data_IF_533065064418
#
_entry.id   IF_533065064418
#
_cell.length_a   1.000
_cell.length_b   1.000
_cell.length_c   1.000
_cell.angle_alpha   90.00
_cell.angle_beta   90.00
_cell.angle_gamma   90.00
#
_symmetry.space_group_name_H-M   'P 1'
#
loop_
_entity.id
_entity.type
_entity.pdbx_description
1 polymer ?
#
# COMPACT_ATOMS: atom_id res chain seq x y z
N UNK A 1 5.40 -82.43 -8.97
CA UNK A 1 5.67 -82.05 -9.49
C UNK A 1 5.90 -81.37 -10.20
N UNK A 2 5.04 -80.78 -11.32
CA UNK A 2 5.24 -79.84 -12.89
C UNK A 2 4.15 -79.37 -12.59
N UNK A 3 3.10 -79.63 -12.01
CA UNK A 3 1.93 -78.59 -11.82
C UNK A 3 2.10 -77.04 -10.47
N UNK A 4 2.79 -77.96 -9.69
CA UNK A 4 3.03 -76.94 -8.76
C UNK A 4 3.75 -75.66 -9.25
N UNK A 5 5.13 -75.90 -10.44
CA UNK A 5 6.10 -75.30 -10.80
C UNK A 5 5.42 -73.76 -11.87
N UNK A 6 4.18 -74.52 -12.33
CA UNK A 6 3.05 -73.65 -13.54
C UNK A 6 2.55 -72.54 -12.37
N UNK A 7 2.66 -72.87 -11.60
CA UNK A 7 1.18 -72.28 -10.76
C UNK A 7 2.53 -70.81 -10.02
N UNK A 8 3.65 -71.39 -9.52
CA UNK A 8 4.58 -70.15 -8.86
C UNK A 8 4.81 -68.98 -10.35
N UNK A 9 5.30 -69.71 -11.00
CA UNK A 9 5.92 -68.94 -12.33
C UNK A 9 4.50 -67.72 -12.88
N UNK A 10 3.64 -68.15 -12.71
CA UNK A 10 2.02 -67.61 -13.26
C UNK A 10 2.01 -66.39 -12.44
N UNK A 11 1.87 -66.73 -10.98
CA UNK A 11 1.63 -65.40 -9.75
C UNK A 11 2.98 -64.75 -9.97
N UNK A 12 4.26 -64.89 -10.22
CA UNK A 12 5.68 -64.20 -10.29
C UNK A 12 5.42 -63.38 -11.56
N UNK A 13 4.72 -63.89 -13.04
CA UNK A 13 4.35 -63.30 -13.28
C UNK A 13 3.45 -62.20 -13.50
N UNK A 14 2.38 -62.35 -12.60
CA UNK A 14 1.08 -61.64 -12.74
C UNK A 14 1.72 -60.37 -11.60
N UNK A 15 2.08 -60.88 -10.31
CA UNK A 15 2.59 -60.11 -9.82
C UNK A 15 3.82 -58.93 -10.01
N UNK A 16 4.81 -59.24 -11.24
CA UNK A 16 5.76 -58.86 -12.09
C UNK A 16 5.06 -57.56 -12.68
N UNK A 17 3.97 -58.06 -13.32
CA UNK A 17 2.87 -57.19 -14.17
C UNK A 17 1.88 -56.11 -13.81
N UNK A 18 1.64 -56.90 -12.20
CA UNK A 18 1.17 -55.90 -11.22
C UNK A 18 2.32 -54.80 -10.53
N UNK A 19 3.46 -55.28 -10.48
CA UNK A 19 4.75 -54.29 -10.10
C UNK A 19 5.02 -53.19 -10.97
N UNK A 20 4.85 -53.55 -12.40
CA UNK A 20 4.72 -52.42 -13.88
C UNK A 20 3.88 -51.99 -13.65
N UNK A 21 2.56 -52.18 -13.67
CA UNK A 21 1.62 -51.17 -13.28
C UNK A 21 1.41 -50.76 -12.53
N UNK A 22 2.43 -49.97 -11.87
CA UNK A 22 2.37 -49.44 -10.60
C UNK A 22 2.89 -48.14 -11.41
N UNK A 23 1.92 -47.54 -12.11
CA UNK A 23 1.38 -46.37 -12.17
C UNK A 23 2.20 -45.81 -12.85
N UNK A 24 2.85 -45.23 -13.84
CA UNK A 24 3.21 -44.48 -14.89
C UNK A 24 2.41 -43.27 -14.89
N UNK A 25 1.91 -42.59 -13.84
CA UNK A 25 0.98 -41.49 -13.77
C UNK A 25 0.95 -40.59 -15.31
N UNK A 26 0.04 -40.40 -16.10
CA UNK A 26 -0.10 -39.57 -17.02
C UNK A 26 0.44 -37.97 -16.59
N UNK A 27 0.66 -37.19 -17.23
CA UNK A 27 1.65 -35.91 -17.37
C UNK A 27 0.21 -34.91 -16.52
N UNK A 28 -0.82 -35.16 -17.13
CA UNK A 28 -2.00 -34.48 -16.40
C UNK A 28 -2.50 -34.75 -15.04
N UNK A 29 -2.19 -36.19 -14.89
CA UNK A 29 -2.06 -36.76 -13.59
C UNK A 29 -1.60 -36.09 -12.35
N UNK A 30 -0.21 -36.54 -12.72
CA UNK A 30 1.40 -35.54 -11.88
C UNK A 30 0.86 -34.07 -11.97
N UNK A 31 0.76 -33.33 -12.80
CA UNK A 31 0.11 -32.02 -12.35
C UNK A 31 -0.83 -31.40 -11.57
N UNK A 32 -2.48 -32.29 -12.12
CA UNK A 32 -3.16 -32.11 -11.22
C UNK A 32 -2.51 -32.68 -9.39
N UNK A 33 -2.13 -33.95 -8.98
CA UNK A 33 -1.51 -34.00 -7.72
C UNK A 33 0.03 -32.78 -7.53
N UNK A 34 0.33 -32.29 -8.24
CA UNK A 34 1.38 -31.17 -7.38
C UNK A 34 0.16 -30.34 -7.22
N UNK A 35 -0.40 -30.05 -8.37
CA UNK A 35 -1.32 -28.72 -7.56
C UNK A 35 -2.23 -28.99 -6.56
N UNK A 36 -2.31 -30.13 -5.73
CA UNK A 36 -3.05 -30.94 -5.01
C UNK A 36 -2.46 -30.70 -4.01
N UNK A 37 -0.84 -31.17 -3.73
CA UNK A 37 0.04 -30.74 -2.82
C UNK A 37 0.26 -29.40 -2.54
N UNK A 38 0.43 -28.38 -3.09
CA UNK A 38 0.52 -26.97 -2.73
C UNK A 38 -0.40 -26.36 -1.61
N UNK A 39 -1.80 -27.46 -2.64
CA UNK A 39 -3.05 -26.38 -1.36
C UNK A 39 -2.84 -27.15 0.06
N UNK A 40 -2.50 -28.47 -0.54
CA UNK A 40 -2.15 -29.49 1.54
C UNK A 40 -0.59 -28.38 1.62
N UNK A 41 0.03 -27.52 1.46
CA UNK A 41 1.47 -26.92 1.66
C UNK A 41 2.33 -27.72 1.69
N UNK A 42 2.07 -29.11 1.08
CA UNK A 42 3.38 -30.28 0.81
C UNK A 42 4.59 -29.25 -0.22
N UNK A 43 4.57 -28.43 -0.55
CA UNK A 43 5.41 -27.84 -1.54
C UNK A 43 6.85 -28.96 -1.97
N UNK A 44 7.83 -29.07 -1.13
CA UNK A 44 8.35 -29.69 -1.25
C UNK A 44 8.34 -31.38 -2.29
N UNK A 45 7.56 -31.60 -2.17
CA UNK A 45 6.64 -33.32 -2.60
C UNK A 45 6.46 -32.67 -3.85
N UNK A 46 5.81 -31.56 -3.80
CA UNK A 46 5.06 -30.62 -5.20
C UNK A 46 6.26 -30.46 -5.81
N UNK A 47 7.23 -29.90 -5.60
CA UNK A 47 8.40 -29.45 -6.31
C UNK A 47 9.12 -30.67 -6.91
N UNK A 48 9.46 -31.85 -6.48
CA UNK A 48 10.35 -33.15 -6.63
C UNK A 48 8.76 -33.88 -7.92
N UNK A 49 7.76 -34.18 -8.09
CA UNK A 49 6.92 -34.26 -8.82
C UNK A 49 6.75 -33.39 -9.90
N UNK A 50 6.49 -31.66 -9.65
CA UNK A 50 7.50 -31.01 -11.29
C UNK A 50 8.42 -30.89 -11.85
N UNK A 51 9.21 -31.66 -10.88
CA UNK A 51 10.48 -31.84 -11.61
C UNK A 51 10.72 -33.14 -12.81
N UNK A 52 9.81 -34.37 -12.26
CA UNK A 52 9.58 -35.35 -13.18
C UNK A 52 8.46 -34.89 -14.22
N UNK A 53 8.59 -33.88 -14.39
CA UNK A 53 7.17 -33.48 -15.94
C UNK A 53 7.92 -32.49 -16.77
N UNK A 54 8.10 -33.30 -17.99
CA UNK A 54 8.75 -32.50 -19.17
C UNK A 54 7.43 -31.71 -19.52
N UNK A 55 8.45 -30.10 -19.99
CA UNK A 55 7.64 -29.20 -20.70
C UNK A 55 6.27 -28.73 -20.17
N UNK A 56 6.20 -28.25 -18.89
CA UNK A 56 4.92 -27.90 -18.01
C UNK A 56 4.39 -26.88 -18.82
N UNK A 57 3.25 -26.61 -19.19
CA UNK A 57 2.56 -25.69 -19.78
C UNK A 57 1.75 -25.45 -19.37
N UNK A 58 1.42 -25.99 -17.92
CA UNK A 58 -0.17 -25.55 -16.81
C UNK A 58 0.02 -24.38 -15.85
N UNK A 59 -0.46 -23.23 -16.61
CA UNK A 59 0.11 -21.96 -15.91
C UNK A 59 -1.05 -22.04 -14.31
N UNK A 60 -1.79 -22.63 -13.82
CA UNK A 60 -1.89 -22.71 -12.84
C UNK A 60 -0.73 -23.66 -11.92
N UNK A 61 -0.19 -24.95 -12.04
CA UNK A 61 1.02 -25.03 -11.37
C UNK A 61 2.02 -24.19 -11.30
N UNK A 62 2.32 -23.90 -12.86
CA UNK A 62 3.36 -22.67 -12.86
C UNK A 62 3.78 -21.39 -11.61
N UNK A 63 2.12 -21.12 -11.88
CA UNK A 63 2.04 -19.76 -10.47
C UNK A 63 2.37 -20.21 -9.38
N UNK A 64 1.39 -21.10 -9.25
CA UNK A 64 1.71 -21.58 -7.29
C UNK A 64 2.96 -21.53 -7.22
N UNK A 65 3.67 -22.37 -8.03
CA UNK A 65 5.24 -22.97 -7.82
C UNK A 65 6.27 -21.43 -7.58
N UNK A 66 5.81 -20.54 -9.03
CA UNK A 66 6.49 -19.13 -8.84
C UNK A 66 6.46 -18.57 -7.39
N UNK A 67 5.00 -18.60 -7.29
CA UNK A 67 4.31 -17.91 -5.77
C UNK A 67 5.10 -18.47 -4.46
N UNK A 68 5.18 -19.32 -4.39
CA UNK A 68 6.00 -20.06 -3.58
C UNK A 68 7.65 -19.77 -3.34
N UNK A 69 8.59 -19.89 -4.36
CA UNK A 69 9.39 -19.32 -4.49
C UNK A 69 9.90 -17.67 -4.20
N UNK A 70 8.66 -16.99 -4.76
CA UNK A 70 8.82 -15.43 -4.63
C UNK A 70 8.73 -15.49 -3.07
N UNK A 71 7.65 -16.48 -2.36
CA UNK A 71 7.38 -15.92 -0.92
C UNK A 71 8.19 -16.95 0.24
N UNK A 72 9.30 -17.63 -0.57
CA UNK A 72 9.63 -18.74 0.73
C UNK A 72 8.75 -19.47 1.51
N UNK A 73 7.23 -19.57 1.05
CA UNK A 73 7.12 -20.31 1.68
C UNK A 73 6.90 -22.05 1.60
N UNK A 74 7.30 -23.01 2.23
CA UNK A 74 7.51 -24.26 2.65
C UNK A 74 9.00 -24.33 1.56
N UNK A 75 9.71 -23.76 0.79
CA UNK A 75 10.89 -23.63 0.37
C UNK A 75 11.66 -22.40 0.40
N UNK A 76 13.23 -22.41 -0.12
CA UNK A 76 14.02 -21.32 0.16
C UNK A 76 13.71 -20.25 -0.99
N UNK A 77 13.34 -19.30 -0.55
CA UNK A 77 13.24 -17.74 -1.19
C UNK A 77 14.39 -17.65 -2.19
N UNK A 78 13.38 -17.78 -3.35
CA UNK A 78 14.03 -17.89 -4.94
C UNK A 78 13.35 -16.90 -5.58
N UNK A 79 14.07 -15.89 -5.97
CA UNK A 79 13.22 -14.43 -6.57
C UNK A 79 13.51 -14.95 -8.30
N UNK A 80 14.96 -15.59 -8.82
CA UNK A 80 15.14 -15.58 -10.03
C UNK A 80 14.58 -17.02 -10.35
N UNK A 81 14.11 -17.78 -9.53
CA UNK A 81 13.54 -19.35 -9.74
C UNK A 81 12.06 -18.91 -10.15
N UNK A 82 11.52 -18.21 -9.02
CA UNK A 82 9.84 -17.45 -9.21
C UNK A 82 10.15 -16.96 -10.69
N UNK A 83 10.70 -16.13 -10.82
CA UNK A 83 10.50 -14.95 -12.15
C UNK A 83 10.29 -16.17 -13.50
N UNK A 84 11.69 -17.16 -13.44
CA UNK A 84 11.79 -18.00 -14.80
C UNK A 84 10.05 -19.11 -14.56
N UNK A 85 9.63 -19.25 -13.75
CA UNK A 85 8.63 -19.91 -14.01
C UNK A 85 7.14 -19.08 -14.35
N UNK A 86 7.48 -17.99 -13.76
CA UNK A 86 6.21 -16.52 -14.23
C UNK A 86 6.78 -16.80 -15.73
N UNK A 87 7.81 -16.48 -16.35
CA UNK A 87 8.36 -16.31 -17.76
C UNK A 87 7.38 -17.51 -18.57
N UNK A 88 7.77 -18.78 -18.00
CA UNK A 88 6.93 -19.86 -18.96
C UNK A 88 5.51 -19.93 -18.80
N UNK A 89 4.67 -19.14 -17.34
CA UNK A 89 3.48 -19.22 -17.36
C UNK A 89 2.88 -17.94 -18.40
N UNK A 90 3.62 -16.71 -18.39
CA UNK A 90 3.33 -15.48 -19.16
C UNK A 90 3.71 -15.56 -20.58
N UNK A 91 4.32 -17.00 -21.35
CA UNK A 91 4.46 -17.83 -22.56
C UNK A 91 3.15 -18.19 -22.75
N UNK A 92 2.57 -18.93 -21.82
CA UNK A 92 1.69 -19.68 -21.59
C UNK A 92 -0.24 -18.90 -22.28
N UNK A 93 0.35 -17.54 -22.12
CA UNK A 93 -0.67 -16.58 -22.19
C UNK A 93 -1.46 -16.46 -20.59
N UNK A 94 -1.08 -16.60 -19.34
CA UNK A 94 -1.27 -16.05 -18.46
C UNK A 94 -1.31 -14.33 -17.67
N UNK A 95 -2.16 -14.14 -17.59
CA UNK A 95 -2.19 -12.59 -17.40
C UNK A 95 -1.80 -12.04 -16.03
N UNK A 96 -2.00 -13.06 -14.90
CA UNK A 96 -0.97 -13.24 -13.73
C UNK A 96 0.19 -12.99 -14.16
N UNK A 97 0.63 -13.99 -14.37
CA UNK A 97 2.24 -13.99 -14.98
C UNK A 97 2.91 -12.95 -15.58
N UNK A 98 2.28 -12.42 -16.76
CA UNK A 98 2.91 -11.39 -17.27
C UNK A 98 3.02 -10.26 -16.22
N UNK A 99 1.75 -9.87 -15.25
CA UNK A 99 1.69 -8.58 -14.54
C UNK A 99 2.92 -9.20 -13.31
N UNK A 100 2.94 -10.24 -12.83
CA UNK A 100 4.55 -10.54 -12.15
C UNK A 100 5.88 -10.23 -12.99
N UNK A 101 5.74 -10.29 -14.29
CA UNK A 101 7.00 -10.34 -14.74
C UNK A 101 6.72 -8.72 -15.10
N UNK A 102 5.88 -7.67 -15.28
CA UNK A 102 5.55 -6.60 -15.42
C UNK A 102 6.60 -5.70 -14.37
N UNK A 103 5.85 -6.27 -13.20
CA UNK A 103 6.08 -5.67 -11.62
C UNK A 103 8.02 -5.82 -11.55
N UNK A 104 7.99 -7.24 -11.84
CA UNK A 104 9.65 -7.57 -11.84
C UNK A 104 10.27 -6.29 -12.59
N UNK A 105 10.25 -6.07 -14.02
CA UNK A 105 11.19 -5.42 -14.82
C UNK A 105 10.85 -3.78 -14.35
N UNK A 106 9.88 -4.02 -13.67
CA UNK A 106 10.03 -1.81 -13.05
C UNK A 106 10.90 -1.86 -12.08
N UNK A 107 10.80 -3.01 -11.38
CA UNK A 107 12.10 -2.98 -9.91
C UNK A 107 13.35 -3.35 -10.52
N UNK A 108 13.29 -3.84 -11.09
CA UNK A 108 14.79 -4.78 -10.99
C UNK A 108 14.92 -5.97 -10.32
N UNK A 109 13.91 -6.34 -10.25
CA UNK A 109 14.00 -7.60 -8.97
C UNK A 109 14.45 -9.04 -9.63
N UNK A 110 14.86 -10.13 -8.86
CA UNK A 110 15.33 -11.16 -9.47
C UNK A 110 16.34 -11.29 -10.30
N UNK A 111 17.12 -10.47 -10.55
CA UNK A 111 17.93 -10.44 -11.66
C UNK A 111 17.79 -9.90 -12.64
N UNK A 112 16.73 -9.05 -12.71
CA UNK A 112 16.03 -8.47 -13.91
C UNK A 112 16.91 -6.63 -14.05
N UNK A 113 17.29 -6.39 -15.06
CA UNK A 113 17.78 -5.04 -14.73
C UNK A 113 16.02 -4.48 -15.31
N UNK A 114 16.10 -2.93 -14.21
CA UNK A 114 15.03 -2.02 -14.54
C UNK A 114 14.81 -1.83 -15.69
N UNK A 115 13.79 -1.87 -15.97
CA UNK A 115 13.26 -1.84 -17.52
C UNK A 115 11.98 -1.06 -17.82
N UNK A 116 11.51 0.03 -17.92
CA UNK A 116 10.15 0.52 -17.76
C UNK A 116 9.57 0.41 -19.03
N UNK A 117 10.14 -0.07 -20.02
CA UNK A 117 9.67 -0.50 -21.27
C UNK A 117 9.04 -1.77 -21.49
N UNK A 118 9.69 -3.07 -20.86
CA UNK A 118 9.68 -3.97 -21.03
C UNK A 118 8.16 -4.52 -19.55
N UNK A 119 8.27 -3.47 -18.91
CA UNK A 119 7.07 -3.62 -17.80
C UNK A 119 5.76 -3.12 -18.71
N UNK A 120 5.96 -2.20 -19.83
CA UNK A 120 4.92 -1.63 -20.03
C UNK A 120 4.42 -2.36 -21.38
N UNK A 121 5.55 -3.47 -22.12
CA UNK A 121 4.97 -4.30 -22.95
C UNK A 121 3.92 -5.14 -22.14
N UNK A 122 4.59 -5.66 -21.33
CA UNK A 122 4.06 -7.02 -20.67
C UNK A 122 2.72 -6.58 -19.66
N UNK A 123 2.90 -5.31 -19.11
CA UNK A 123 1.22 -5.03 -18.63
C UNK A 123 0.24 -4.63 -19.96
N UNK A 124 0.68 -4.07 -21.20
CA UNK A 124 -0.26 -4.05 -22.30
C UNK A 124 -0.81 -5.87 -22.80
N UNK A 125 0.19 -6.87 -22.87
CA UNK A 125 -0.09 -8.07 -23.19
C UNK A 125 -0.87 -8.30 -22.32
N UNK A 126 -0.99 -8.23 -20.67
CA UNK A 126 -2.01 -8.31 -19.92
C UNK A 126 -3.40 -8.01 -20.08
N UNK A 127 -3.51 -6.85 -20.16
CA UNK A 127 -4.75 -5.96 -20.86
C UNK A 127 -5.15 -6.50 -22.29
N UNK A 128 -4.60 -6.58 -23.00
CA UNK A 128 -5.11 -7.33 -24.11
C UNK A 128 -6.17 -8.82 -23.50
N UNK A 129 -5.78 -9.44 -22.49
CA UNK A 129 -6.52 -10.67 -21.99
C UNK A 129 -7.41 -9.81 -21.18
N UNK A 130 -7.74 -8.66 -20.90
CA UNK A 130 -9.02 -8.23 -20.22
C UNK A 130 -8.57 -8.11 -18.99
N UNK A 131 -7.41 -8.63 -18.24
CA UNK A 131 -6.91 -8.26 -16.61
C UNK A 131 -7.31 -6.72 -16.05
N UNK A 132 -7.93 -7.01 -15.15
CA UNK A 132 -8.23 -5.26 -14.98
C UNK A 132 -7.32 -4.87 -13.90
N UNK A 133 -6.56 -6.04 -13.13
CA UNK A 133 -5.39 -5.26 -12.61
C UNK A 133 -4.33 -4.56 -13.92
N UNK A 134 -3.76 -5.37 -14.89
CA UNK A 134 -3.17 -4.77 -16.52
C UNK A 134 -3.83 -2.99 -17.04
N UNK A 135 -5.22 -3.67 -16.69
CA UNK A 135 -5.59 -2.27 -18.03
C UNK A 135 -5.40 -1.18 -16.47
N UNK A 136 -5.86 -1.28 -15.36
CA UNK A 136 -4.90 0.14 -14.70
C UNK A 136 -3.81 0.58 -14.85
N UNK A 137 -2.51 -0.88 -14.47
CA UNK A 137 -1.56 -0.38 -14.98
C UNK A 137 -1.33 0.37 -16.30
N UNK A 138 -1.93 0.00 -17.19
CA UNK A 138 -1.48 1.05 -18.78
C UNK A 138 -1.94 2.22 -18.29
N UNK A 139 -3.17 2.25 -17.79
CA UNK A 139 -3.81 3.50 -17.51
C UNK A 139 -2.80 4.82 -16.49
N UNK A 140 -1.81 4.08 -15.48
CA UNK A 140 -0.94 4.23 -14.68
C UNK A 140 0.22 4.88 -15.43
N UNK A 141 0.47 3.84 -16.20
CA UNK A 141 1.83 4.00 -17.54
C UNK A 141 1.61 5.21 -18.12
N UNK A 142 0.19 5.57 -19.28
CA UNK A 142 0.04 6.34 -19.91
C UNK A 142 0.08 8.10 -18.91
N UNK A 143 -0.44 7.96 -17.74
CA UNK A 143 -0.56 9.25 -16.94
C UNK A 143 0.62 9.63 -16.68
N UNK A 144 1.72 8.53 -16.44
CA UNK A 144 2.91 8.81 -15.35
C UNK A 144 4.21 9.21 -16.70
N UNK A 145 4.14 8.10 -17.82
CA UNK A 145 5.16 8.17 -18.67
C UNK A 145 5.88 6.86 -18.79
N UNK A 146 5.64 6.22 -18.25
CA UNK A 146 6.16 4.79 -17.22
C UNK A 146 6.63 3.74 -18.72
N UNK A 147 7.83 3.87 -19.69
CA UNK A 147 7.63 2.97 -20.60
C UNK A 147 6.94 3.60 -21.68
N UNK A 148 6.43 4.04 -21.59
CA UNK A 148 5.84 5.04 -22.85
C UNK A 148 5.17 6.52 -22.64
N UNK A 149 5.35 7.27 -23.80
CA UNK A 149 5.01 8.64 -23.50
C UNK A 149 3.55 8.99 -23.04
N UNK A 150 3.88 10.43 -22.33
CA UNK A 150 2.93 10.85 -21.34
C UNK A 150 1.42 10.73 -22.61
N UNK A 151 0.18 10.03 -22.29
CA UNK A 151 -0.92 10.53 -22.85
C UNK A 151 -2.15 10.72 -21.60
N UNK A 152 -2.66 11.71 -21.12
CA UNK A 152 -3.64 11.54 -20.46
C UNK A 152 -5.02 10.74 -20.87
N UNK A 153 -5.38 11.24 -22.20
CA UNK A 153 -6.12 10.81 -22.54
C UNK A 153 -6.50 9.14 -22.84
N UNK A 154 -5.49 8.64 -23.44
CA UNK A 154 -5.56 7.14 -22.90
C UNK A 154 -5.29 6.64 -21.99
N UNK A 155 -4.76 7.15 -20.46
CA UNK A 155 -5.08 6.83 -19.41
C UNK A 155 -6.33 6.71 -18.32
N UNK A 156 -7.30 8.11 -19.17
CA UNK A 156 -8.82 8.01 -18.67
C UNK A 156 -9.66 6.90 -19.62
N UNK A 157 -8.94 6.48 -20.74
CA UNK A 157 -9.75 5.28 -21.10
C UNK A 157 -9.32 4.27 -20.91
N UNK A 158 -8.18 3.86 -20.61
CA UNK A 158 -7.87 2.33 -20.19
C UNK A 158 -8.56 2.07 -18.26
N UNK A 159 -8.19 3.54 -17.81
CA UNK A 159 -8.69 3.40 -16.09
C UNK A 159 -10.47 3.11 -16.30
N UNK A 160 -11.31 3.54 -17.44
CA UNK A 160 -12.86 3.63 -17.77
C UNK A 160 -12.75 2.38 -18.23
N UNK A 161 -12.08 1.12 -18.92
CA UNK A 161 -12.10 0.17 -19.20
C UNK A 161 -11.63 -1.20 -17.75
N UNK A 162 -10.91 -0.57 -16.78
CA UNK A 162 -10.58 -1.19 -15.79
C UNK A 162 -11.79 -1.38 -15.10
N UNK A 163 -12.43 0.31 -14.40
CA UNK A 163 -13.98 0.41 -14.20
C UNK A 163 -14.99 -0.45 -14.37
N UNK A 164 -14.78 -0.71 -15.85
CA UNK A 164 -16.34 -1.79 -16.45
C UNK A 164 -15.92 -3.41 -16.02
N UNK A 165 -14.25 -3.50 -15.40
CA UNK A 165 -13.91 -4.75 -15.03
C UNK A 165 -14.39 -4.43 -13.50
N UNK A 166 -14.74 -3.39 -12.62
CA UNK A 166 -15.12 -3.69 -11.38
C UNK A 166 -13.38 -3.22 -10.44
N UNK A 167 -12.49 -2.98 -11.14
CA UNK A 167 -11.15 -2.07 -10.21
C UNK A 167 -11.68 -0.89 -9.50
N UNK A 168 -11.55 -1.30 -8.21
CA UNK A 168 -11.65 -0.08 -7.63
C UNK A 168 -10.52 1.16 -7.47
N UNK A 169 -9.01 0.59 -7.64
CA UNK A 169 -7.86 1.24 -7.59
C UNK A 169 -8.28 2.70 -8.39
N UNK A 170 -8.53 1.62 -9.77
CA UNK A 170 -8.84 2.81 -11.11
C UNK A 170 -9.52 3.70 -10.71
N UNK A 171 -11.43 3.62 -10.32
CA UNK A 171 -12.40 4.33 -10.18
C UNK A 171 -11.31 5.75 -8.90
N UNK A 172 -10.51 5.13 -8.25
CA UNK A 172 -9.99 6.13 -7.47
C UNK A 172 -8.89 7.14 -8.17
N UNK A 173 -7.90 6.43 -9.22
CA UNK A 173 -6.73 7.07 -9.84
C UNK A 173 -7.47 8.11 -10.47
N UNK A 174 -8.76 7.71 -11.52
CA UNK A 174 -10.06 8.83 -12.32
C UNK A 174 -10.32 9.92 -11.58
N UNK A 175 -10.70 9.68 -10.26
CA UNK A 175 -11.46 10.42 -9.44
C UNK A 175 -10.18 11.57 -8.95
N UNK A 176 -8.77 11.12 -8.73
CA UNK A 176 -7.83 12.31 -8.81
C UNK A 176 -7.72 12.82 -9.73
N UNK A 177 -7.41 12.46 -10.88
CA UNK A 177 -7.31 12.97 -12.02
C UNK A 177 -8.00 13.90 -12.52
N UNK A 178 -9.69 13.75 -12.75
CA UNK A 178 -10.51 14.47 -12.45
C UNK A 178 -10.60 16.12 -11.77
N UNK A 179 -10.07 15.34 -10.11
CA UNK A 179 -10.07 16.61 -9.01
C UNK A 179 -8.98 18.27 -9.36
N UNK A 180 -7.76 17.51 -9.78
CA UNK A 180 -6.96 17.98 -9.95
C UNK A 180 -6.39 18.35 -11.08
N UNK A 181 -6.82 17.96 -12.56
CA UNK A 181 -6.74 18.26 -13.33
C UNK A 181 -5.41 17.71 -14.04
N UNK A 182 -4.70 16.54 -13.70
CA UNK A 182 -3.20 15.94 -14.40
C UNK A 182 -3.99 14.93 -15.90
N UNK A 183 -3.40 16.25 -16.53
CA UNK A 183 -2.89 16.53 -18.02
C UNK A 183 -4.63 16.51 -18.55
N UNK A 184 -6.00 16.55 -18.05
CA UNK A 184 -6.94 17.17 -18.43
C UNK A 184 -7.50 17.81 -17.67
N UNK A 185 -8.90 18.62 -18.36
CA UNK A 185 -9.43 20.04 -17.31
C UNK A 185 -9.80 19.12 -15.90
N UNK A 186 -9.52 20.05 -15.25
CA UNK A 186 -10.58 20.05 -13.45
C UNK A 186 -12.14 19.51 -14.38
N UNK A 187 -12.71 18.36 -13.64
CA UNK A 187 -14.31 18.22 -13.60
C UNK A 187 -14.07 17.90 -11.82
N UNK A 188 -14.96 18.70 -11.04
CA UNK A 188 -15.09 18.31 -9.97
C UNK A 188 -16.21 17.25 -9.78
N UNK A 189 -17.18 17.23 -10.20
CA UNK A 189 -19.10 16.63 -10.48
C UNK A 189 -18.31 15.01 -11.03
N UNK A 190 -17.33 14.96 -12.27
CA UNK A 190 -16.99 13.45 -12.70
C UNK A 190 -15.85 13.09 -11.74
N UNK A 191 -15.32 14.17 -10.58
CA UNK A 191 -14.19 14.04 -9.28
C UNK A 191 -14.95 12.90 -8.61
N UNK A 192 -16.11 13.79 -8.15
CA UNK A 192 -16.74 13.02 -6.76
C UNK A 192 -17.53 12.03 -7.45
N UNK A 193 -18.19 11.61 -8.64
CA UNK A 193 -19.02 10.44 -9.00
C UNK A 193 -17.82 9.34 -8.90
N UNK A 194 -16.50 9.83 -9.78
CA UNK A 194 -15.50 8.38 -9.12
C UNK A 194 -14.83 8.19 -7.61
N UNK A 195 -14.80 9.11 -7.33
CA UNK A 195 -14.39 9.03 -5.45
C UNK A 195 -15.63 8.39 -4.97
N UNK A 196 -16.95 9.01 -5.12
CA UNK A 196 -17.59 7.91 -4.06
C UNK A 196 -18.35 6.60 -4.94
N UNK A 197 -17.74 6.31 -6.28
CA UNK A 197 -18.09 4.74 -6.98
C UNK A 197 -16.48 3.72 -5.88
N UNK A 198 -15.53 4.64 -5.81
CA UNK A 198 -14.72 3.81 -5.12
C UNK A 198 -14.60 3.52 -3.48
N UNK A 199 -15.37 4.79 -2.93
CA UNK A 199 -15.16 4.80 -1.47
C UNK A 199 -16.65 3.62 -1.29
N UNK A 200 -17.72 3.52 -2.39
CA UNK A 200 -18.66 2.39 -2.39
C UNK A 200 -18.48 1.02 -1.78
N UNK A 201 -16.71 1.02 -2.18
CA UNK A 201 -16.11 0.22 -2.69
C UNK A 201 -15.26 -0.27 -1.18
N UNK A 202 -15.15 0.76 -0.06
CA UNK A 202 -14.28 0.71 0.91
C UNK A 202 -13.13 0.99 0.68
N UNK A 203 -12.63 2.18 -0.38
CA UNK A 203 -11.16 2.47 -0.58
C UNK A 203 -11.17 3.61 -0.14
N UNK A 204 -10.20 3.15 0.93
CA UNK A 204 -9.86 4.05 2.44
C UNK A 204 -9.41 5.77 1.47
N UNK A 205 -8.61 5.44 0.72
CA UNK A 205 -8.14 6.98 0.15
C UNK A 205 -9.38 7.63 -0.61
N UNK A 206 -10.25 6.87 -1.42
CA UNK A 206 -11.15 7.49 -1.79
C UNK A 206 -12.46 8.46 -0.53
N UNK A 207 -12.16 7.56 0.46
CA UNK A 207 -12.71 7.80 1.60
C UNK A 207 -12.62 9.35 2.08
N UNK A 208 -11.28 9.22 2.53
CA UNK A 208 -10.43 10.64 2.52
C UNK A 208 -10.84 11.72 1.57
N UNK A 209 -10.69 11.66 0.60
CA UNK A 209 -10.48 12.84 -0.45
C UNK A 209 -12.16 13.08 -0.29
N UNK A 210 -12.99 12.45 -0.61
CA UNK A 210 -14.12 12.82 -0.53
C UNK A 210 -14.79 13.48 0.48
N UNK A 211 -14.15 12.89 1.81
CA UNK A 211 -14.94 13.38 2.93
C UNK A 211 -14.23 14.97 2.54
N UNK A 212 -12.95 15.53 2.34
CA UNK A 212 -12.25 16.64 1.83
C UNK A 212 -12.59 17.21 1.10
N UNK A 213 -13.51 16.91 -0.08
CA UNK A 213 -14.52 17.39 -0.73
C UNK A 213 -15.71 17.99 -0.17
N UNK A 214 -16.51 17.33 0.87
CA UNK A 214 -17.17 17.74 1.34
C UNK A 214 -17.17 18.93 2.13
N UNK A 215 -16.06 18.47 3.55
CA UNK A 215 -15.78 19.63 4.04
C UNK A 215 -15.45 20.95 3.43
N UNK A 216 -15.04 21.04 2.40
CA UNK A 216 -14.39 22.15 1.87
C UNK A 216 -15.52 22.87 0.44
N UNK A 217 -16.66 21.83 0.15
CA UNK A 217 -17.28 22.40 -0.78
C UNK A 217 -17.16 22.15 -2.09
N UNK A 218 -16.13 21.16 -2.47
CA UNK A 218 -15.24 21.22 -3.66
C UNK A 218 -16.59 19.88 -4.58
N UNK A 219 -16.91 20.53 -5.92
CA UNK A 219 -17.80 19.83 -6.76
C UNK A 219 -18.79 19.01 -5.99
N UNK A 220 -19.60 19.81 -4.61
CA UNK A 220 -20.20 19.56 -4.08
C UNK A 220 -20.79 20.35 -3.12
N UNK A 221 -21.57 20.52 -2.67
CA UNK A 221 -22.47 21.24 -1.39
C UNK A 221 -22.04 20.72 -0.26
N UNK A 222 -21.18 21.47 0.18
CA UNK A 222 -20.38 21.91 1.85
C UNK A 222 -21.13 20.97 2.78
N UNK A 223 -20.69 20.11 3.03
CA UNK A 223 -21.41 18.98 4.65
C UNK A 223 -20.11 18.12 5.16
N UNK A 224 -20.14 19.44 6.33
CA UNK A 224 -18.99 18.53 7.45
C UNK A 224 -19.34 17.82 8.26
N UNK A 225 -20.58 17.24 8.57
CA UNK A 225 -21.13 16.34 8.88
C UNK A 225 -21.16 15.60 8.16
N UNK A 226 -21.46 14.89 7.23
CA UNK A 226 -21.06 14.22 5.81
C UNK A 226 -19.52 13.90 5.75
N UNK A 227 -18.44 14.91 6.05
CA UNK A 227 -17.24 14.81 6.03
C UNK A 227 -16.83 13.70 6.69
N UNK A 228 -17.04 14.02 7.97
CA UNK A 228 -17.16 13.40 8.96
C UNK A 228 -17.18 11.78 8.97
N UNK A 229 -18.13 11.49 8.96
CA UNK A 229 -18.61 10.34 8.31
C UNK A 229 -17.49 9.78 7.44
N UNK A 230 -17.73 9.95 6.08
CA UNK A 230 -16.78 10.00 5.41
C UNK A 230 -15.09 9.57 5.78
N UNK A 231 -14.37 10.90 6.39
CA UNK A 231 -13.36 10.62 7.01
C UNK A 231 -13.24 9.12 8.42
N UNK A 232 -14.18 8.86 9.15
CA UNK A 232 -14.68 8.18 9.94
C UNK A 232 -14.42 6.65 9.67
N UNK A 233 -15.05 6.26 8.57
CA UNK A 233 -14.78 4.91 7.99
C UNK A 233 -13.28 4.93 7.16
N UNK A 234 -13.01 5.78 6.32
CA UNK A 234 -11.23 6.02 6.06
C UNK A 234 -10.42 5.43 7.31
N UNK A 235 -10.95 6.22 8.67
CA UNK A 235 -9.68 6.02 10.06
C UNK A 235 -10.50 4.72 10.74
N UNK A 236 -11.59 4.14 10.39
CA UNK A 236 -11.41 2.77 10.70
C UNK A 236 -10.84 1.67 9.70
N UNK A 237 -11.10 1.93 8.50
CA UNK A 237 -9.95 1.52 7.48
C UNK A 237 -8.48 1.60 7.88
N UNK A 238 -8.12 2.12 8.48
CA UNK A 238 -6.69 2.71 9.21
C UNK A 238 -6.03 3.74 7.66
N UNK A 239 -6.37 4.45 7.16
CA UNK A 239 -5.97 5.51 6.61
C UNK A 239 -5.59 6.43 8.15
N UNK A 240 -4.57 6.94 7.96
CA UNK A 240 -3.27 7.94 8.76
C UNK A 240 -4.31 9.38 8.73
N UNK A 241 -4.30 10.09 7.52
CA UNK A 241 -4.90 11.00 6.83
C UNK A 241 -6.45 11.57 7.62
N UNK A 242 -6.98 10.52 7.84
CA UNK A 242 -8.40 9.84 8.13
C UNK A 242 -8.75 9.86 9.75
N UNK A 243 -7.49 9.38 10.05
CA UNK A 243 -7.64 8.99 11.46
C UNK A 243 -7.21 10.37 12.26
N UNK A 244 -6.39 11.07 11.60
CA UNK A 244 -6.11 12.57 11.79
C UNK A 244 -7.18 13.47 11.97
N UNK A 245 -7.89 13.08 10.94
CA UNK A 245 -9.19 14.30 10.55
C UNK A 245 -9.77 14.22 10.89
N UNK A 246 -10.73 12.81 11.75
CA UNK A 246 -11.34 12.56 12.82
C UNK A 246 -11.11 13.17 14.03
N UNK A 247 -9.71 13.23 14.82
CA UNK A 247 -8.77 13.26 15.63
C UNK A 247 -9.62 15.19 15.87
N UNK A 248 -9.01 15.27 14.89
CA UNK A 248 -9.55 17.11 14.59
C UNK A 248 -11.09 17.57 14.47
N UNK A 249 -11.61 16.95 14.33
CA UNK A 249 -12.95 16.95 14.26
C UNK A 249 -13.78 16.81 15.47
N UNK A 250 -12.95 16.05 16.23
CA UNK A 250 -13.32 15.69 17.57
C UNK A 250 -13.24 16.44 18.38
N UNK A 251 -11.57 17.04 18.49
CA UNK A 251 -10.99 17.91 19.77
C UNK A 251 -11.81 19.26 18.89
N UNK A 252 -12.43 19.68 17.67
CA UNK A 252 -12.67 20.94 17.42
C UNK A 252 -14.47 20.97 17.29
N UNK A 253 -15.13 19.85 17.16
CA UNK A 253 -16.48 19.53 17.47
C UNK A 253 -17.11 20.62 15.61
N UNK A 254 -16.11 19.83 14.81
CA UNK A 254 -16.26 19.86 13.39
C UNK A 254 -17.25 18.41 12.65
N UNK A 255 -18.81 19.12 12.53
CA UNK A 255 -19.30 17.81 12.02
C UNK A 255 -19.80 16.48 12.85
N UNK A 256 -19.31 16.91 14.00
CA UNK A 256 -19.24 16.03 15.16
C UNK A 256 -19.22 17.00 16.74
N UNK A 257 -19.78 16.13 17.62
CA UNK A 257 -20.05 16.90 18.70
C UNK A 257 -18.68 17.00 19.49
N UNK A 258 -17.76 17.61 20.10
CA UNK A 258 -16.53 18.01 20.63
C UNK A 258 -16.26 16.84 21.52
N UNK A 259 -15.60 16.17 21.36
CA UNK A 259 -14.87 15.13 22.33
C UNK A 259 -13.46 14.87 22.46
N UNK A 260 -12.74 15.43 23.59
CA UNK A 260 -11.26 15.54 23.51
C UNK A 260 -10.35 14.37 24.21
N UNK A 261 -11.50 13.37 24.38
CA UNK A 261 -10.66 12.16 24.93
C UNK A 261 -11.06 11.08 23.62
N UNK A 262 -11.66 11.19 22.54
CA UNK A 262 -11.87 10.52 21.66
C UNK A 262 -10.95 11.24 20.55
N UNK A 263 -10.79 12.01 20.19
CA UNK A 263 -9.67 13.02 19.81
C UNK A 263 -8.18 12.55 20.06
N UNK A 264 -7.94 12.32 21.35
CA UNK A 264 -6.60 11.90 21.88
C UNK A 264 -6.36 10.01 21.22
N UNK A 265 -7.91 9.32 21.30
CA UNK A 265 -7.38 8.31 20.82
C UNK A 265 -7.80 8.08 19.11
N UNK A 266 -7.52 9.03 18.75
CA UNK A 266 -7.87 8.64 16.99
C UNK A 266 -6.26 9.39 16.66
N UNK A 267 -5.99 10.44 17.41
CA UNK A 267 -4.39 10.91 17.11
C UNK A 267 -3.76 10.06 17.53
N UNK A 268 -3.70 9.23 18.65
CA UNK A 268 -2.85 8.01 18.68
C UNK A 268 -2.68 6.90 17.61
N UNK A 269 -3.76 6.83 17.27
CA UNK A 269 -3.54 5.56 16.30
C UNK A 269 -3.20 6.33 14.90
N UNK A 270 -3.11 7.88 14.40
CA UNK A 270 -2.14 8.36 13.56
C UNK A 270 -0.95 8.61 13.75
N UNK A 271 -0.72 8.86 14.86
CA UNK A 271 0.55 9.19 15.24
C UNK A 271 1.54 7.65 15.54
N UNK A 272 1.00 6.44 15.74
CA UNK A 272 1.01 4.95 15.56
C UNK A 272 2.06 4.92 13.97
N UNK A 273 1.15 5.57 12.78
CA UNK A 273 1.26 5.20 11.28
C UNK A 273 2.05 6.09 11.22
N UNK A 274 3.26 6.94 12.33
CA UNK A 274 4.12 8.06 11.64
C UNK A 274 3.03 9.78 10.91
N UNK A 275 1.99 9.98 11.17
CA UNK A 275 1.21 11.07 10.66
C UNK A 275 1.99 12.30 11.79
N UNK A 276 2.77 13.19 11.18
CA UNK A 276 3.79 14.53 11.75
C UNK A 276 2.76 15.03 12.08
N UNK A 277 1.44 15.77 11.42
CA UNK A 277 0.49 16.64 12.30
C UNK A 277 -0.30 16.04 13.37
N UNK A 278 -0.65 14.54 13.52
CA UNK A 278 -1.17 14.03 14.81
C UNK A 278 -0.43 14.11 16.07
N UNK A 279 1.65 14.15 15.46
CA UNK A 279 2.38 13.72 16.68
C UNK A 279 2.08 15.15 17.55
N UNK A 280 2.30 16.64 16.40
CA UNK A 280 2.14 17.97 17.06
C UNK A 280 1.07 18.05 17.59
N UNK A 281 -0.61 17.55 17.06
CA UNK A 281 -1.46 18.29 18.16
C UNK A 281 -1.27 17.37 18.97
N UNK A 282 -1.01 15.96 19.35
CA UNK A 282 -1.49 15.37 20.35
C UNK A 282 -0.23 15.81 21.56
N UNK A 283 0.77 16.51 20.77
CA UNK A 283 1.54 17.22 21.74
C UNK A 283 0.79 18.23 22.51
N UNK A 284 0.14 19.22 21.67
CA UNK A 284 -0.99 20.32 22.48
C UNK A 284 -1.57 19.37 23.39
N UNK A 285 -2.43 18.79 23.26
CA UNK A 285 -3.17 18.03 23.78
C UNK A 285 -2.70 17.03 25.21
N UNK A 286 -1.44 17.05 25.70
CA UNK A 286 -0.71 16.40 26.65
C UNK A 286 0.08 17.56 27.50
N UNK A 287 0.40 19.23 26.76
CA UNK A 287 0.69 19.85 27.52
C UNK A 287 -0.44 20.97 28.03
N UNK A 288 -1.78 20.73 27.55
CA UNK A 288 -2.50 21.56 27.64
C UNK A 288 -3.55 20.93 29.11
N UNK A 289 -3.38 19.11 28.78
CA UNK A 289 -4.31 18.12 29.75
C UNK A 289 -5.84 18.33 28.87
N UNK A 290 -5.70 18.44 27.47
CA UNK A 290 -7.22 18.55 26.51
C UNK A 290 -7.52 16.99 26.80
N UNK A 291 -8.61 16.34 27.11
CA UNK A 291 -8.76 15.15 26.58
C UNK A 291 -7.89 13.62 27.22
N UNK A 292 -6.76 13.97 28.19
CA UNK A 292 -6.18 13.44 28.87
C UNK A 292 -5.15 14.16 29.78
N UNK A 293 -4.74 13.33 30.81
CA UNK A 293 -4.10 13.80 32.25
C UNK A 293 -2.64 15.14 31.61
N UNK A 294 -2.35 15.93 31.78
CA UNK A 294 -1.33 16.98 31.49
C UNK A 294 -0.11 16.13 31.64
N UNK A 295 0.77 16.19 30.69
CA UNK A 295 1.90 16.37 30.95
C UNK A 295 2.86 16.19 29.54
N UNK A 296 3.92 17.15 30.13
CA UNK A 296 4.39 18.07 29.50
C UNK A 296 5.71 17.57 29.43
N UNK A 297 6.50 16.36 29.83
CA UNK A 297 7.31 15.72 29.29
C UNK A 297 6.93 14.88 28.24
N UNK A 298 5.81 13.99 27.85
CA UNK A 298 4.73 13.45 26.30
C UNK A 298 4.47 14.77 25.78
N UNK A 299 4.42 16.08 25.87
CA UNK A 299 4.45 17.04 24.70
C UNK A 299 4.97 17.28 23.84
N UNK A 300 6.75 17.20 24.85
CA UNK A 300 8.21 17.44 24.59
C UNK A 300 8.23 16.14 23.15
N UNK A 301 8.04 14.97 23.77
CA UNK A 301 8.40 13.94 23.05
C UNK A 301 7.54 14.17 21.86
N UNK A 302 6.44 14.17 22.02
CA UNK A 302 5.67 14.49 20.88
C UNK A 302 5.98 15.56 19.80
N UNK A 303 6.19 16.66 20.30
CA UNK A 303 6.94 17.56 19.17
C UNK A 303 8.30 17.28 18.79
N UNK A 304 9.25 16.54 19.51
CA UNK A 304 10.21 16.13 18.88
C UNK A 304 10.05 15.64 17.62
N UNK A 305 9.47 14.45 17.42
CA UNK A 305 9.27 13.58 17.08
C UNK A 305 9.13 14.26 15.75
N UNK A 306 7.94 15.52 15.73
CA UNK A 306 7.02 16.13 15.14
C UNK A 306 8.21 17.11 14.37
N UNK A 307 8.88 17.44 15.22
CA UNK A 307 10.22 18.37 14.57
C UNK A 307 11.21 17.74 14.04
N UNK A 308 11.60 16.94 14.01
CA UNK A 308 12.48 16.05 13.46
C UNK A 308 12.16 15.51 12.35
N UNK A 309 10.98 15.64 12.15
CA UNK A 309 10.33 15.44 10.63
C UNK A 309 9.76 16.36 9.74
N UNK A 310 10.23 17.81 10.42
CA UNK A 310 10.59 18.92 9.89
C UNK A 310 8.95 19.94 10.38
N UNK A 311 8.06 19.47 10.70
CA UNK A 311 6.99 20.44 11.18
C UNK A 311 7.43 21.24 12.09
N UNK A 312 7.16 22.47 11.16
CA UNK A 312 7.31 23.97 11.51
C UNK A 312 6.95 24.26 12.75
N UNK A 313 5.54 24.10 13.09
CA UNK A 313 4.70 24.28 14.34
C UNK A 313 5.68 23.47 15.32
N UNK A 314 5.78 22.17 15.36
CA UNK A 314 6.16 21.28 16.32
C UNK A 314 7.79 21.67 16.74
N UNK A 315 8.39 22.62 15.82
CA UNK A 315 9.68 22.87 16.31
C UNK A 315 9.95 24.59 17.21
N UNK A 316 8.15 25.09 16.57
CA UNK A 316 8.32 26.33 17.23
C UNK A 316 8.18 25.97 18.93
N UNK A 317 6.91 24.70 18.95
CA UNK A 317 6.88 24.46 20.54
C UNK A 317 8.38 23.89 21.12
N UNK A 318 8.31 22.36 20.89
CA UNK A 318 9.71 22.09 20.77
C UNK A 318 11.05 23.46 21.50
N UNK A 319 11.19 24.18 20.80
CA UNK A 319 11.56 25.92 21.24
C UNK A 319 11.15 26.28 22.41
N UNK A 320 10.04 26.51 22.28
CA UNK A 320 9.75 27.01 23.70
C UNK A 320 9.79 26.57 25.10
N UNK A 321 9.57 24.66 24.45
CA UNK A 321 9.86 24.14 25.92
C UNK A 321 11.19 24.10 26.05
N UNK A 322 12.16 24.19 25.54
CA UNK A 322 13.40 24.23 25.82
C UNK A 322 13.65 25.84 26.60
N UNK A 323 13.05 26.63 26.14
CA UNK A 323 13.13 27.89 26.71
C UNK A 323 12.54 28.24 28.13
N UNK A 324 11.73 28.12 28.19
CA UNK A 324 11.19 27.78 29.80
C UNK A 324 11.37 26.43 30.40
N UNK A 325 11.65 25.51 30.20
CA UNK A 325 12.38 24.23 30.98
C UNK A 325 10.83 23.50 31.31
N UNK A 326 10.13 23.50 29.95
CA UNK A 326 8.65 22.79 30.03
C UNK A 326 8.54 21.59 29.58
N UNK A 327 8.75 19.91 30.79
CA UNK A 327 8.95 18.83 30.12
C UNK A 327 9.95 18.44 29.81
N UNK A 328 10.89 19.76 30.03
CA UNK A 328 12.33 19.39 29.43
C UNK A 328 13.09 20.30 30.56
N UNK A 329 14.55 19.88 30.89
CA UNK A 329 15.55 20.98 31.59
C UNK A 329 15.56 21.98 30.12
N UNK A 330 15.62 23.51 31.00
CA UNK A 330 16.16 24.49 30.05
C UNK A 330 17.37 24.60 29.72
N UNK A 331 16.94 24.83 28.03
CA UNK A 331 18.17 24.73 27.35
C UNK A 331 18.06 25.60 26.37
N UNK A 332 18.65 27.19 26.44
CA UNK A 332 18.17 28.61 25.20
C UNK A 332 18.89 28.06 23.93
N UNK A 333 20.31 27.39 24.04
CA UNK A 333 20.96 26.77 22.72
C UNK A 333 19.96 25.64 22.44
N UNK A 334 19.41 25.13 22.68
CA UNK A 334 18.52 24.13 21.79
C UNK A 334 17.01 24.41 21.29
N UNK A 335 16.90 25.82 22.30
CA UNK A 335 15.45 26.52 21.90
C UNK A 335 15.47 27.68 20.77
N UNK A 336 16.85 28.03 20.58
CA UNK A 336 17.65 28.87 19.63
C UNK A 336 17.34 28.42 18.26
N UNK A 337 18.13 27.19 18.35
CA UNK A 337 17.95 26.38 16.96
C UNK A 337 16.82 25.41 16.91
N UNK A 338 15.84 25.33 17.66
CA UNK A 338 14.56 24.40 17.28
C UNK A 338 13.43 26.02 16.78
N UNK A 339 13.82 26.86 17.63
CA UNK A 339 13.23 28.48 16.90
C UNK A 339 13.72 28.89 15.36
N UNK A 340 14.90 28.93 15.20
CA UNK A 340 15.58 29.41 13.61
C UNK A 340 14.72 27.94 12.42
N UNK A 341 14.95 26.59 12.78
CA UNK A 341 14.29 26.06 11.65
C UNK A 341 12.94 26.26 11.80
N UNK A 342 12.37 26.34 12.38
CA UNK A 342 11.01 26.90 12.47
C UNK A 342 10.83 28.30 11.14
N UNK A 343 11.70 29.15 12.08
CA UNK A 343 11.78 30.44 11.58
C UNK A 343 11.84 30.04 9.55
N UNK A 344 12.90 29.90 9.47
CA UNK A 344 13.42 29.26 8.46
C UNK A 344 12.03 29.09 7.33
N UNK A 345 11.43 28.24 8.07
CA UNK A 345 10.18 27.40 7.03
C UNK A 345 9.32 29.05 7.36
N UNK A 346 9.15 30.23 7.58
CA UNK A 346 8.13 30.91 7.71
C UNK A 346 7.31 31.38 9.46
N UNK A 347 7.98 30.58 9.78
CA UNK A 347 7.23 30.52 11.47
C UNK A 347 7.46 31.55 12.15
N UNK A 348 6.72 32.84 12.29
CA UNK A 348 6.55 34.72 12.46
C UNK A 348 6.74 34.91 14.08
N UNK A 349 6.37 33.59 15.12
CA UNK A 349 6.74 33.50 16.30
C UNK A 349 7.41 32.84 17.01
N UNK A 350 8.51 31.89 16.19
CA UNK A 350 9.65 31.80 15.97
C UNK A 350 10.63 33.01 15.92
N UNK A 351 10.39 33.39 14.82
CA UNK A 351 11.28 34.91 14.55
C UNK A 351 11.10 35.76 15.64
N UNK A 352 10.00 36.02 16.39
CA UNK A 352 10.30 37.03 17.37
C UNK A 352 10.52 36.41 18.43
N UNK A 353 10.82 34.97 18.72
CA UNK A 353 11.59 34.50 19.71
C UNK A 353 12.61 34.82 19.59
N UNK A 354 13.38 34.35 18.73
CA UNK A 354 14.61 34.48 18.13
C UNK A 354 15.29 36.17 18.38
N UNK A 355 14.64 37.06 17.97
CA UNK A 355 14.69 38.58 18.27
C UNK A 355 15.16 38.70 19.40
N UNK A 356 13.61 38.46 20.44
CA UNK A 356 13.45 38.14 21.87
C UNK A 356 15.05 37.60 22.99
N UNK A 357 15.49 36.64 21.90
CA UNK A 357 16.93 36.25 22.37
C UNK A 357 18.07 37.00 22.37
N UNK A 358 17.94 37.36 21.16
CA UNK A 358 19.30 38.09 20.89
C UNK A 358 19.46 39.46 21.54
N UNK A 359 18.15 40.41 22.01
CA UNK A 359 17.57 41.53 22.73
C UNK A 359 18.26 41.19 24.14
N UNK A 360 18.25 39.94 24.75
CA UNK A 360 18.29 39.64 26.32
C UNK A 360 19.75 38.89 26.08
N UNK A 361 20.79 38.67 25.27
CA UNK A 361 22.18 38.12 24.64
C UNK A 361 21.82 36.72 25.49
N UNK A 362 20.89 35.58 24.85
CA UNK A 362 20.57 34.38 25.79
C UNK A 362 20.30 33.56 23.92
N UNK A 363 21.14 33.85 22.95
CA UNK A 363 21.12 33.29 21.90
C UNK A 363 22.56 32.24 22.02
N UNK A 364 23.81 33.06 22.71
CA UNK A 364 25.14 31.93 22.95
C UNK A 364 25.00 31.51 24.31
#
# INVERSE_FOLDING_TARGET
MKKVIMSVCSIAALLGIILTFASCKSKEEKIAEAIELLKQEKVTEAIALYQEIEDVQDTVLLNRLADRYADGKGVEQDSAKALSLFEKSAKAGNPYAMERLAVAYYYGEGGFKKDEKKFFDWVMKAAELESHVALRNVGIAYRDGTGVDKDPQKAVEYFKKAIEKGDTYAMYCLGVMYRDGVGILVNLEEAVKYLQMAANKNDKYALGDLANMYDNGKGVKKDQKKAFEYYLKGAELGDDYSQYCVAYDYAHGIGVNKDASKAVEWYLKAVNQGNVSAMCNLGLMYDKGEGVEKNQTKAVEMYKMAAEKGNAQAQHNLGWCYYHGEGVTKNNKEAAKWFQKAAEQGNEGSRGWLQTMSERGELY
#
